data_IF_724563244570
#
_entry.id   IF_724563244570
#
_cell.length_a   1.000
_cell.length_b   1.000
_cell.length_c   1.000
_cell.angle_alpha   90.00
_cell.angle_beta   90.00
_cell.angle_gamma   90.00
#
_symmetry.space_group_name_H-M   'P 1'
#
loop_
_entity.id
_entity.type
_entity.pdbx_description
1 polymer ?
#
# COMPACT_ATOMS: atom_id res chain seq x y z
N UNK A 1 16.73 1.78 -0.28
CA UNK A 1 16.62 2.66 0.50
C UNK A 1 14.63 2.69 0.64
N UNK A 2 14.08 1.81 0.34
CA UNK A 2 12.75 1.69 0.67
C UNK A 2 12.42 1.34 2.33
N UNK A 3 13.66 0.12 2.90
CA UNK A 3 12.96 -0.41 3.99
C UNK A 3 14.07 -0.51 4.65
N UNK A 4 14.02 -0.40 6.07
CA UNK A 4 15.44 -0.32 6.64
C UNK A 4 14.98 -1.17 8.17
N UNK A 5 15.99 -1.30 9.18
CA UNK A 5 15.67 -1.90 10.06
C UNK A 5 15.12 -1.51 11.31
N UNK A 6 14.24 -1.56 11.67
CA UNK A 6 13.39 -1.28 12.85
C UNK A 6 13.40 -1.78 14.54
N UNK A 7 13.08 -0.99 15.31
CA UNK A 7 13.16 -1.23 16.60
C UNK A 7 11.99 -1.00 17.42
N UNK A 8 10.36 -0.53 16.27
CA UNK A 8 9.54 -0.62 16.64
C UNK A 8 8.73 -1.19 17.67
N UNK A 9 7.98 -0.57 18.29
CA UNK A 9 7.40 -1.80 18.93
C UNK A 9 6.04 -2.56 18.14
N UNK A 10 5.75 -1.86 16.89
CA UNK A 10 4.83 -3.08 16.22
C UNK A 10 5.83 -4.29 15.07
N UNK A 11 4.96 -4.95 14.92
CA UNK A 11 5.22 -6.19 14.35
C UNK A 11 4.22 -6.79 13.29
N UNK A 12 4.13 -6.77 12.18
CA UNK A 12 3.47 -7.65 11.17
C UNK A 12 4.06 -8.53 10.63
N UNK A 13 3.13 -9.41 10.73
CA UNK A 13 3.68 -11.19 10.09
C UNK A 13 3.73 -10.93 8.81
N UNK A 14 5.00 -11.82 7.94
CA UNK A 14 4.99 -12.13 6.13
C UNK A 14 3.80 -13.08 5.77
N UNK A 15 3.72 -13.29 4.84
CA UNK A 15 3.28 -14.16 3.86
C UNK A 15 3.23 -14.02 2.95
N UNK A 16 3.63 -14.74 2.20
CA UNK A 16 4.34 -15.19 1.06
C UNK A 16 2.89 -15.93 0.16
N UNK A 17 2.82 -15.40 -0.93
CA UNK A 17 1.73 -15.98 -1.81
C UNK A 17 2.10 -16.00 -3.00
N UNK A 18 2.15 -17.48 -4.17
CA UNK A 18 2.37 -17.61 -4.81
C UNK A 18 1.22 -16.84 -6.27
N UNK A 19 1.96 -16.18 -7.04
CA UNK A 19 1.35 -15.77 -8.17
C UNK A 19 0.71 -17.00 -9.43
N UNK A 20 -0.22 -17.15 -10.12
CA UNK A 20 -0.28 -17.93 -11.50
C UNK A 20 0.44 -18.22 -11.86
N UNK A 21 2.06 -17.44 -12.31
CA UNK A 21 2.83 -17.85 -12.83
C UNK A 21 3.98 -17.79 -12.35
N UNK A 22 4.06 -18.61 -10.65
CA UNK A 22 5.12 -18.47 -9.79
C UNK A 22 6.17 -17.69 -9.40
N UNK A 23 5.64 -16.67 -9.47
CA UNK A 23 6.32 -14.87 -8.78
C UNK A 23 5.71 -15.09 -7.48
N UNK A 24 6.64 -14.75 -6.50
CA UNK A 24 6.13 -14.33 -5.20
C UNK A 24 5.49 -13.37 -4.59
N UNK A 25 4.65 -13.01 -4.35
CA UNK A 25 4.07 -12.07 -3.87
C UNK A 25 4.74 -11.80 -2.01
N UNK A 26 5.51 -11.06 -1.42
CA UNK A 26 5.51 -10.51 -0.39
C UNK A 26 4.42 -9.94 -0.28
N UNK A 27 3.81 -10.52 1.05
CA UNK A 27 2.68 -9.40 1.69
C UNK A 27 3.14 -9.52 2.93
N UNK A 28 2.36 -8.03 3.75
CA UNK A 28 2.50 -8.26 5.05
C UNK A 28 0.87 -7.83 5.55
N UNK A 29 0.54 -8.66 6.12
CA UNK A 29 -0.85 -8.72 7.27
C UNK A 29 -0.70 -7.87 8.07
N UNK A 30 -1.09 -6.78 7.80
CA UNK A 30 -2.11 -5.73 8.36
C UNK A 30 -3.41 -5.47 8.67
N UNK A 31 -3.66 -6.83 8.94
CA UNK A 31 -4.88 -6.78 9.13
C UNK A 31 -5.53 -6.02 10.57
N UNK A 32 -4.88 -6.44 11.45
CA UNK A 32 -4.81 -6.02 12.89
C UNK A 32 -4.91 -4.69 13.00
N UNK A 33 -3.28 -3.98 12.24
CA UNK A 33 -2.70 -2.55 12.41
C UNK A 33 -4.55 -1.72 11.71
N UNK A 34 -4.79 -2.43 10.67
CA UNK A 34 -6.13 -1.55 9.84
C UNK A 34 -7.15 -1.52 10.91
N UNK A 35 -7.81 -2.52 11.55
CA UNK A 35 -8.44 -2.66 12.46
C UNK A 35 -8.32 -1.49 13.75
N UNK A 36 -7.43 -1.05 13.89
CA UNK A 36 -7.50 0.04 14.93
C UNK A 36 -6.82 1.33 14.56
N UNK A 37 -6.88 1.67 13.10
CA UNK A 37 -6.49 2.68 12.29
C UNK A 37 -7.35 2.80 11.78
N UNK A 38 -7.43 4.47 12.04
CA UNK A 38 -8.68 5.28 11.90
C UNK A 38 -8.73 5.45 10.05
N UNK A 39 -9.71 5.10 9.60
CA UNK A 39 -10.35 5.31 7.96
C UNK A 39 -10.30 6.34 7.52
N UNK A 40 -9.26 6.76 6.43
CA UNK A 40 -9.69 7.85 5.66
C UNK A 40 -10.94 7.81 4.74
N UNK A 41 -11.69 8.54 4.55
CA UNK A 41 -13.37 8.42 4.31
C UNK A 41 -12.82 9.73 2.62
N UNK A 42 -12.42 9.53 2.33
CA UNK A 42 -11.99 10.25 1.02
C UNK A 42 -13.14 9.84 -0.04
N UNK A 43 -13.94 10.69 -0.56
CA UNK A 43 -14.55 10.81 -1.53
C UNK A 43 -14.27 10.05 -2.43
N UNK A 44 -14.28 8.80 -2.90
CA UNK A 44 -14.30 8.05 -4.19
C UNK A 44 -15.33 8.20 -5.14
N UNK A 45 -15.20 8.90 -6.58
CA UNK A 45 -15.97 9.23 -7.40
C UNK A 45 -16.80 8.17 -7.80
N UNK A 46 -18.23 8.14 -7.62
CA UNK A 46 -18.94 6.75 -8.41
C UNK A 46 -18.11 7.04 -9.98
N UNK A 47 -18.50 5.95 -10.66
CA UNK A 47 -18.00 5.00 -11.80
C UNK A 47 -18.89 6.24 -12.64
N UNK A 48 -20.07 5.79 -12.42
CA UNK A 48 -21.04 6.77 -13.64
C UNK A 48 -21.09 8.25 -13.59
N UNK A 49 -21.11 9.22 -12.96
CA UNK A 49 -20.61 10.71 -12.83
C UNK A 49 -18.83 10.66 -13.31
N UNK A 50 -18.05 9.88 -13.27
CA UNK A 50 -16.89 9.62 -13.86
C UNK A 50 -17.12 9.62 -15.30
N UNK A 51 -18.11 8.90 -16.26
CA UNK A 51 -18.35 8.63 -17.12
C UNK A 51 -18.98 9.79 -18.14
N UNK A 52 -20.03 10.42 -17.12
CA UNK A 52 -20.89 11.59 -17.34
C UNK A 52 -19.67 12.74 -17.67
N UNK A 53 -19.15 12.83 -16.96
CA UNK A 53 -17.88 13.90 -17.02
C UNK A 53 -17.29 13.58 -18.69
N UNK A 54 -16.96 12.63 -18.98
CA UNK A 54 -16.12 12.29 -20.30
C UNK A 54 -17.03 11.76 -21.52
N UNK A 55 -18.63 12.30 -21.31
CA UNK A 55 -19.31 12.45 -22.49
C UNK A 55 -19.25 13.55 -23.69
N UNK A 56 -18.93 13.35 -24.88
CA UNK A 56 -18.73 14.36 -25.96
C UNK A 56 -17.55 14.12 -25.69
N UNK A 57 -16.47 14.02 -25.26
CA UNK A 57 -14.81 14.16 -25.69
C UNK A 57 -14.58 12.97 -26.85
N UNK A 58 -13.38 13.34 -27.47
CA UNK A 58 -13.66 12.70 -28.99
C UNK A 58 -12.14 12.08 -28.61
N UNK A 59 -11.46 12.60 -27.76
CA UNK A 59 -9.65 11.66 -27.38
C UNK A 59 -9.71 11.40 -25.82
N UNK A 60 -9.21 10.37 -25.64
CA UNK A 60 -9.14 10.19 -24.31
C UNK A 60 -7.44 9.63 -24.10
N UNK A 61 -6.84 9.82 -23.36
CA UNK A 61 -5.23 9.49 -23.14
C UNK A 61 -5.72 8.88 -21.28
N UNK A 62 -4.87 7.73 -21.27
CA UNK A 62 -5.03 7.16 -19.82
C UNK A 62 -3.44 6.93 -19.47
N UNK A 63 -2.90 7.52 -17.99
CA UNK A 63 -1.97 7.33 -17.44
C UNK A 63 -2.28 6.51 -16.60
N UNK A 64 -1.08 5.18 -16.45
CA UNK A 64 -0.79 4.80 -14.91
C UNK A 64 0.50 4.92 -14.25
N UNK A 65 0.45 4.98 -13.12
CA UNK A 65 1.58 5.28 -12.09
C UNK A 65 2.28 4.00 -11.78
N UNK A 66 3.39 3.76 -12.35
CA UNK A 66 3.79 2.24 -11.86
C UNK A 66 4.12 2.14 -10.58
N UNK A 67 3.88 1.00 -10.39
CA UNK A 67 3.94 0.81 -8.46
C UNK A 67 3.98 2.21 -7.68
N UNK A 68 2.35 2.78 -7.69
CA UNK A 68 1.96 3.89 -7.57
C UNK A 68 2.40 4.08 -6.29
N UNK A 69 1.63 2.95 -5.32
CA UNK A 69 1.98 3.08 -3.91
C UNK A 69 3.48 3.31 -3.40
N UNK A 70 4.56 2.51 -4.53
CA UNK A 70 5.93 2.80 -3.67
C UNK A 70 6.51 4.12 -3.98
N UNK A 71 5.50 5.03 -4.65
CA UNK A 71 5.81 6.38 -4.99
C UNK A 71 5.53 7.01 -3.95
N UNK A 72 4.69 7.06 -2.91
CA UNK A 72 3.72 7.17 -1.76
C UNK A 72 4.88 7.52 -0.05
N UNK A 73 5.64 8.84 0.38
CA UNK A 73 5.90 8.32 1.43
C UNK A 73 5.15 8.42 2.76
N UNK A 74 5.49 7.24 3.62
CA UNK A 74 5.01 7.15 4.90
C UNK A 74 4.89 8.29 5.67
N UNK A 75 4.32 9.05 6.42
CA UNK A 75 4.44 10.10 7.25
C UNK A 75 5.23 9.72 8.16
N UNK A 76 6.61 10.42 8.82
CA UNK A 76 7.36 9.81 10.06
C UNK A 76 6.49 8.97 11.15
N UNK A 77 5.73 9.69 11.44
CA UNK A 77 4.85 8.88 13.05
C UNK A 77 4.59 7.95 12.48
N UNK A 78 3.80 7.44 11.45
CA UNK A 78 3.17 6.15 10.65
C UNK A 78 4.39 5.04 10.03
N UNK A 79 5.95 5.46 10.37
CA UNK A 79 6.49 4.65 9.71
C UNK A 79 6.95 3.37 10.48
N UNK A 80 6.26 3.64 12.01
CA UNK A 80 6.92 2.09 12.93
C UNK A 80 5.95 1.42 12.58
N UNK A 81 4.25 1.56 12.24
CA UNK A 81 3.32 0.46 11.97
C UNK A 81 3.67 0.21 11.41
N UNK A 82 4.19 0.26 9.85
CA UNK A 82 4.51 -0.81 9.17
C UNK A 82 5.64 -1.64 9.25
N UNK A 83 5.79 -1.75 10.52
CA UNK A 83 7.24 -2.96 10.78
C UNK A 83 7.09 -4.56 10.32
N UNK A 84 7.30 -4.80 9.98
CA UNK A 84 7.17 -6.50 9.70
C UNK A 84 8.49 -7.23 10.21
N UNK A 85 8.07 -8.39 10.40
CA UNK A 85 8.89 -9.85 10.78
C UNK A 85 9.53 -10.31 9.34
N UNK A 86 10.46 -10.61 9.36
CA UNK A 86 10.92 -11.96 8.27
C UNK A 86 12.50 -12.59 9.70
N UNK A 87 12.69 -13.56 9.34
CA UNK A 87 13.62 -14.37 10.07
C UNK A 87 14.08 -14.01 11.41
N UNK A 88 13.49 -13.89 12.18
CA UNK A 88 13.90 -12.94 13.63
C UNK A 88 14.46 -11.70 13.76
N UNK A 89 14.33 -11.16 12.17
CA UNK A 89 14.71 -9.61 11.83
C UNK A 89 13.59 -8.92 11.83
N UNK A 90 13.44 -7.11 12.76
CA UNK A 90 12.36 -6.39 12.30
C UNK A 90 12.74 -5.35 11.47
N UNK A 91 12.16 -5.30 10.60
CA UNK A 91 11.96 -3.98 9.46
C UNK A 91 10.59 -3.18 9.09
N UNK A 92 10.84 -1.61 8.49
CA UNK A 92 10.21 -0.85 8.34
C UNK A 92 9.82 -0.39 6.84
N UNK A 93 8.59 -0.50 6.46
CA UNK A 93 8.70 0.33 5.25
C UNK A 93 9.06 2.17 5.65
N UNK A 94 9.30 3.06 4.70
CA UNK A 94 9.62 4.47 4.28
C UNK A 94 8.30 4.77 3.44
N UNK A 95 8.13 4.02 2.45
CA UNK A 95 6.75 4.36 1.60
C UNK A 95 5.47 3.26 1.87
N UNK A 96 4.18 3.92 1.36
CA UNK A 96 3.50 2.96 1.14
C UNK A 96 3.57 1.57 0.37
N UNK A 97 3.36 0.72 1.05
CA UNK A 97 3.47 -1.45 0.60
C UNK A 97 1.97 -1.78 0.98
#
# INVERSE_FOLDING_TARGET
NEIRYSQSPWASPVVLVEKKKGEIRFCVDYRKLNGITKKDSFPMPRIDETLDKLYGKIFFTTLNLASGYWQIQVHDPGIEKTAFVVENNLYEFKRMT
#
